data_IF_474478705293
#
_entry.id   IF_474478705293
#
_cell.length_a   1.000
_cell.length_b   1.000
_cell.length_c   1.000
_cell.angle_alpha   90.00
_cell.angle_beta   90.00
_cell.angle_gamma   90.00
#
_symmetry.space_group_name_H-M   'P 1'
#
loop_
_entity.id
_entity.type
_entity.pdbx_description
1 polymer ?
#
# COMPACT_ATOMS: atom_id res chain seq x y z
N UNK A 1 23.20 3.97 0.57
CA UNK A 1 22.30 4.98 1.59
C UNK A 1 21.08 5.65 0.76
N UNK A 2 20.10 6.07 1.74
CA UNK A 2 19.13 7.15 1.48
C UNK A 2 19.18 8.36 0.49
N UNK A 3 18.93 8.72 -0.71
CA UNK A 3 18.58 9.65 -1.57
C UNK A 3 17.62 10.75 -1.78
N UNK A 4 17.67 11.95 -1.78
CA UNK A 4 16.95 12.74 -1.88
C UNK A 4 15.71 12.58 -2.90
N UNK A 5 14.65 12.25 -2.66
CA UNK A 5 13.55 11.65 -3.03
C UNK A 5 13.32 9.91 -3.02
N UNK A 6 14.38 9.32 -2.36
CA UNK A 6 13.91 8.19 -2.27
C UNK A 6 13.17 7.90 -0.90
N UNK A 7 12.26 6.69 -1.24
CA UNK A 7 11.04 6.29 -0.32
C UNK A 7 11.88 4.55 -0.05
N UNK A 8 10.98 3.66 0.80
CA UNK A 8 11.14 2.75 1.14
C UNK A 8 10.53 1.83 0.09
N UNK A 9 9.48 2.15 -0.82
CA UNK A 9 9.10 1.41 -2.02
C UNK A 9 10.09 1.71 -3.36
N UNK A 10 10.96 2.76 -3.58
CA UNK A 10 11.46 3.49 -4.63
C UNK A 10 12.83 2.14 -4.49
N UNK A 11 13.19 2.60 -3.12
CA UNK A 11 14.62 1.44 -2.66
C UNK A 11 13.92 0.29 -2.84
N UNK A 12 12.72 -0.42 -2.08
CA UNK A 12 12.40 -1.86 -2.89
C UNK A 12 12.14 -2.38 -3.90
N UNK A 13 11.51 -1.57 -5.08
CA UNK A 13 11.98 -1.62 -6.71
C UNK A 13 13.74 -1.54 -7.08
N UNK A 14 14.50 -0.99 -6.58
CA UNK A 14 15.45 -0.56 -6.95
C UNK A 14 16.36 -2.08 -7.08
N UNK A 15 16.30 -2.44 -5.61
CA UNK A 15 16.78 -3.83 -5.02
C UNK A 15 16.57 -4.64 -5.52
N UNK A 16 15.00 -4.79 -5.67
CA UNK A 16 13.87 -6.41 -6.09
C UNK A 16 14.26 -6.77 -4.76
N UNK A 17 13.58 -6.08 -3.86
CA UNK A 17 13.67 -6.66 -2.20
C UNK A 17 12.46 -6.60 -1.80
N UNK A 18 11.42 -6.95 -1.33
CA UNK A 18 10.19 -6.65 -0.94
C UNK A 18 10.21 -5.53 0.18
N UNK A 19 8.99 -4.64 0.03
CA UNK A 19 9.15 -3.91 1.37
C UNK A 19 9.19 -4.30 2.83
N UNK A 20 8.29 -5.33 2.81
CA UNK A 20 8.74 -5.84 4.16
C UNK A 20 9.81 -6.80 5.23
N UNK A 21 10.52 -6.79 3.75
CA UNK A 21 11.77 -7.57 4.15
C UNK A 21 13.03 -6.44 4.32
N UNK A 22 12.55 -4.91 3.82
CA UNK A 22 13.37 -3.65 4.01
C UNK A 22 13.34 -3.20 5.63
N UNK A 23 11.92 -3.01 5.87
CA UNK A 23 11.65 -2.71 6.96
C UNK A 23 11.71 -3.28 7.91
N UNK A 24 11.20 -4.89 8.30
CA UNK A 24 12.43 -5.86 9.02
C UNK A 24 14.00 -5.87 9.48
N UNK A 25 14.75 -5.73 8.17
CA UNK A 25 16.25 -5.72 8.45
C UNK A 25 16.32 -4.73 9.10
N UNK A 26 15.77 -3.23 8.77
CA UNK A 26 16.40 -1.98 9.70
C UNK A 26 15.37 -1.46 10.26
N UNK A 27 14.77 -2.31 11.34
CA UNK A 27 13.90 -2.05 12.14
C UNK A 27 13.01 -0.69 11.92
N UNK A 28 12.43 -0.49 10.65
CA UNK A 28 12.52 1.00 10.29
C UNK A 28 10.65 0.98 11.15
N UNK A 29 10.53 2.11 11.96
CA UNK A 29 9.18 2.24 12.79
C UNK A 29 8.54 3.25 11.89
N UNK A 30 8.75 3.75 11.08
CA UNK A 30 8.31 4.65 10.07
C UNK A 30 8.61 4.66 8.42
N UNK A 31 7.53 4.88 7.36
CA UNK A 31 8.10 4.83 6.47
C UNK A 31 9.08 6.29 5.65
N UNK A 32 8.80 7.52 6.77
CA UNK A 32 9.87 8.27 6.26
C UNK A 32 10.97 7.64 6.38
N UNK A 33 11.99 8.20 5.73
CA UNK A 33 13.58 7.92 5.25
C UNK A 33 13.92 9.21 5.23
N UNK A 34 15.14 9.40 6.33
CA UNK A 34 16.88 10.33 6.07
C UNK A 34 17.06 10.34 5.06
N UNK A 35 17.46 11.81 4.19
CA UNK A 35 18.10 12.05 3.04
C UNK A 35 19.88 11.32 3.88
N UNK A 36 20.58 10.38 3.89
CA UNK A 36 21.73 9.84 4.03
C UNK A 36 21.62 8.44 5.27
N UNK A 37 20.34 8.30 5.72
CA UNK A 37 20.40 7.28 6.29
C UNK A 37 20.79 5.37 5.23
N UNK A 38 21.85 4.91 6.27
CA UNK A 38 22.49 3.53 5.79
C UNK A 38 21.34 2.88 5.88
N UNK A 39 20.70 2.17 4.77
CA UNK A 39 19.95 1.38 5.07
C UNK A 39 20.50 -0.34 4.40
N UNK A 40 20.30 -1.78 5.60
CA UNK A 40 20.87 -2.73 5.15
C UNK A 40 19.91 -3.33 4.54
N UNK A 41 20.14 -3.38 3.01
CA UNK A 41 19.23 -4.37 2.09
C UNK A 41 19.87 -5.64 1.94
N UNK A 42 19.14 -6.47 2.34
CA UNK A 42 19.11 -8.24 1.92
C UNK A 42 19.43 -8.45 0.38
N UNK A 43 20.14 -9.35 -0.25
CA UNK A 43 20.15 -9.80 -1.39
C UNK A 43 19.03 -10.79 -1.81
N UNK A 44 18.33 -11.42 -0.81
CA UNK A 44 17.26 -12.57 -1.23
C UNK A 44 16.35 -11.52 -0.08
N UNK A 45 14.99 -12.04 -0.31
CA UNK A 45 13.85 -11.92 0.38
C UNK A 45 13.86 -12.84 1.57
N UNK A 46 12.91 -12.28 2.65
CA UNK A 46 12.94 -12.56 3.42
C UNK A 46 12.44 -12.11 4.52
N UNK A 47 13.03 -12.06 6.11
CA UNK A 47 12.46 -11.60 7.99
C UNK A 47 14.12 -11.65 8.64
N UNK A 48 14.41 -10.85 9.12
CA UNK A 48 15.55 -10.26 9.96
C UNK A 48 14.59 -10.61 11.05
N UNK A 49 14.70 -12.02 11.72
CA UNK A 49 14.24 -12.33 13.60
C UNK A 49 14.88 -12.49 14.52
N UNK A 50 14.26 -11.16 15.61
CA UNK A 50 15.07 -11.11 16.79
C UNK A 50 14.88 -12.66 17.77
N UNK A 51 15.84 -13.37 17.82
CA UNK A 51 15.86 -14.60 18.78
C UNK A 51 14.87 -14.22 20.16
N UNK A 52 13.74 -14.84 20.51
CA UNK A 52 13.32 -14.09 21.46
C UNK A 52 14.24 -15.72 22.84
N UNK A 53 14.13 -14.78 23.75
CA UNK A 53 15.05 -15.92 25.47
C UNK A 53 14.25 -17.39 25.41
N UNK A 54 14.46 -18.45 25.28
CA UNK A 54 14.13 -19.51 25.49
C UNK A 54 13.96 -20.34 23.96
N UNK A 55 13.74 -19.29 22.96
CA UNK A 55 13.30 -19.96 21.88
C UNK A 55 14.66 -20.61 20.94
N UNK A 56 14.04 -21.68 20.41
CA UNK A 56 15.38 -22.40 19.57
C UNK A 56 14.80 -21.77 18.17
N UNK A 57 15.82 -22.29 17.09
CA UNK A 57 15.87 -22.25 15.79
C UNK A 57 14.78 -23.79 15.35
N UNK A 58 14.24 -24.70 15.91
CA UNK A 58 13.13 -25.44 15.72
C UNK A 58 12.19 -24.76 15.56
N UNK A 59 11.47 -24.05 16.71
CA UNK A 59 10.49 -22.74 16.87
C UNK A 59 10.12 -21.87 15.98
N UNK A 60 11.44 -21.30 15.67
CA UNK A 60 10.99 -20.62 14.57
C UNK A 60 11.01 -21.07 12.97
N UNK A 61 11.85 -21.91 12.57
CA UNK A 61 11.46 -22.93 11.27
C UNK A 61 10.26 -23.29 11.16
N UNK A 62 9.54 -23.90 12.42
CA UNK A 62 8.27 -24.33 12.28
C UNK A 62 7.15 -23.07 12.52
N UNK A 63 7.43 -22.15 13.21
CA UNK A 63 6.35 -20.67 12.87
C UNK A 63 6.43 -19.98 11.10
N UNK A 64 7.35 -20.41 11.17
CA UNK A 64 7.69 -19.24 9.26
C UNK A 64 8.03 -20.51 8.79
N UNK A 65 7.21 -21.91 8.75
CA UNK A 65 7.51 -22.63 8.12
C UNK A 65 8.47 -22.83 6.98
N UNK A 66 9.61 -22.63 7.40
CA UNK A 66 10.90 -22.77 6.77
C UNK A 66 11.74 -24.11 6.92
N UNK A 67 12.68 -24.52 6.35
CA UNK A 67 13.51 -25.74 6.32
C UNK A 67 14.40 -24.94 7.33
N UNK A 68 14.87 -25.48 8.62
CA UNK A 68 16.02 -25.51 9.37
C UNK A 68 17.55 -25.62 8.71
N UNK A 69 17.80 -26.68 7.49
CA UNK A 69 19.01 -26.91 6.55
C UNK A 69 19.11 -24.94 6.28
N UNK A 70 18.07 -24.80 5.59
CA UNK A 70 18.28 -23.75 4.82
C UNK A 70 18.40 -22.66 5.24
N UNK A 71 17.56 -22.41 6.73
CA UNK A 71 17.70 -21.58 7.70
C UNK A 71 19.30 -21.57 8.27
N UNK A 72 20.03 -22.37 7.94
CA UNK A 72 21.49 -22.64 8.60
C UNK A 72 22.41 -22.24 7.63
N UNK A 73 22.18 -22.61 6.11
CA UNK A 73 22.90 -22.21 5.52
C UNK A 73 23.22 -20.61 4.85
N UNK A 74 22.06 -20.31 4.86
CA UNK A 74 21.69 -18.47 4.67
C UNK A 74 22.53 -18.14 6.01
N UNK A 75 22.76 -18.31 7.53
CA UNK A 75 22.92 -17.56 8.19
C UNK A 75 24.34 -18.03 8.58
N UNK A 76 25.20 -19.22 7.72
CA UNK A 76 26.14 -19.52 8.13
C UNK A 76 26.57 -20.15 9.80
N UNK A 77 25.40 -20.81 9.80
CA UNK A 77 25.06 -21.36 11.10
C UNK A 77 25.51 -22.99 11.17
N UNK A 78 26.80 -23.18 12.46
CA UNK A 78 26.98 -24.52 11.72
C UNK A 78 26.29 -25.43 13.20
N UNK A 79 25.78 -24.61 13.76
CA UNK A 79 24.98 -25.67 15.01
C UNK A 79 23.54 -25.15 14.87
N UNK A 80 22.86 -25.77 16.17
CA UNK A 80 21.38 -25.42 16.03
C UNK A 80 20.78 -24.41 17.06
N UNK A 81 22.81 -24.07 17.72
CA UNK A 81 21.98 -23.03 18.94
C UNK A 81 21.92 -21.56 18.62
N UNK A 82 21.35 -20.93 19.26
CA UNK A 82 20.87 -19.47 18.98
C UNK A 82 21.05 -18.61 20.74
N UNK A 83 21.32 -17.53 20.88
CA UNK A 83 21.36 -16.67 21.66
C UNK A 83 19.80 -15.74 21.49
N UNK A 84 19.28 -15.60 22.50
CA UNK A 84 18.58 -14.57 23.00
C UNK A 84 19.10 -13.22 22.24
N UNK A 85 18.37 -12.03 21.18
CA UNK A 85 18.95 -11.29 20.79
C UNK A 85 19.45 -11.28 19.43
N UNK A 86 19.89 -12.41 18.94
CA UNK A 86 20.47 -12.63 17.89
C UNK A 86 19.47 -12.55 17.22
N UNK A 87 19.98 -11.70 15.72
CA UNK A 87 19.24 -11.64 14.33
C UNK A 87 19.33 -12.62 13.33
N UNK A 88 18.47 -13.53 13.15
CA UNK A 88 18.16 -14.25 12.27
C UNK A 88 17.59 -14.08 10.98
N UNK A 89 18.39 -14.26 9.86
CA UNK A 89 17.57 -14.03 8.63
C UNK A 89 16.99 -15.02 8.19
N UNK A 90 16.16 -15.38 8.11
CA UNK A 90 14.70 -16.07 7.26
C UNK A 90 14.28 -16.10 5.74
N UNK A 91 14.95 -16.94 5.04
CA UNK A 91 15.29 -16.18 3.58
C UNK A 91 13.34 -16.90 3.32
N UNK A 92 12.87 -16.36 2.04
CA UNK A 92 11.36 -16.63 1.54
C UNK A 92 10.63 -16.39 2.74
N UNK A 93 11.10 -16.12 3.92
CA UNK A 93 9.64 -15.63 5.13
C UNK A 93 8.93 -14.61 4.95
N UNK A 94 7.75 -15.26 4.72
CA UNK A 94 7.16 -13.94 5.16
C UNK A 94 6.05 -13.63 6.01
N UNK A 95 6.11 -12.13 6.77
CA UNK A 95 6.08 -11.89 7.62
C UNK A 95 4.13 -12.58 8.73
N UNK A 96 5.05 -12.88 10.06
CA UNK A 96 3.62 -13.74 10.44
C UNK A 96 2.75 -12.91 10.94
N UNK A 97 1.32 -13.29 10.92
CA UNK A 97 0.42 -11.96 11.03
C UNK A 97 0.83 -10.90 12.02
N UNK A 98 1.27 -10.73 13.20
CA UNK A 98 1.33 -9.64 13.97
C UNK A 98 3.09 -9.01 14.04
N UNK A 99 3.00 -9.24 12.46
CA UNK A 99 4.76 -8.54 11.73
C UNK A 99 4.57 -8.34 10.48
N UNK A 100 3.13 -7.97 10.53
CA UNK A 100 2.78 -7.43 9.30
C UNK A 100 3.17 -6.27 9.27
N UNK A 101 3.67 -5.22 8.40
CA UNK A 101 4.11 -4.06 8.27
C UNK A 101 3.54 -3.21 9.69
N UNK A 102 5.01 -2.49 10.03
CA UNK A 102 4.37 -1.29 11.20
C UNK A 102 3.30 -1.13 10.56
N UNK A 103 2.23 -1.01 11.32
CA UNK A 103 0.80 0.30 11.08
C UNK A 103 1.60 1.60 11.11
N UNK A 104 1.94 1.76 10.22
CA UNK A 104 2.73 2.86 10.16
C UNK A 104 1.93 3.77 10.19
N UNK A 105 1.42 4.44 11.25
CA UNK A 105 -0.11 5.17 11.66
C UNK A 105 -0.75 6.14 10.55
N UNK A 106 -1.45 5.27 10.07
CA UNK A 106 -2.53 5.40 8.86
C UNK A 106 -3.28 7.08 9.58
N UNK A 107 -2.67 8.32 9.57
CA UNK A 107 -3.18 9.51 9.87
C UNK A 107 -4.63 9.43 8.86
N UNK A 108 -5.59 8.17 8.99
CA UNK A 108 -6.58 8.46 7.93
C UNK A 108 -6.24 8.44 6.74
N UNK A 109 -7.26 8.28 5.77
CA UNK A 109 -6.66 8.58 4.15
C UNK A 109 -6.70 10.16 4.38
N UNK A 110 -6.31 10.62 3.57
CA UNK A 110 -6.00 11.97 2.74
C UNK A 110 -7.15 12.41 1.76
N UNK A 111 -7.70 13.23 1.36
CA UNK A 111 -8.52 13.95 0.85
C UNK A 111 -7.69 13.67 -1.24
N UNK A 112 -7.94 13.37 -1.84
CA UNK A 112 -6.90 12.65 -2.79
C UNK A 112 -6.83 13.75 -3.79
N UNK A 113 -7.86 14.66 -4.11
CA UNK A 113 -7.53 15.99 -4.79
C UNK A 113 -8.59 16.97 -3.91
N UNK A 114 -7.74 18.37 -4.56
CA UNK A 114 -8.44 19.52 -3.92
C UNK A 114 -9.96 19.83 -5.30
N UNK A 115 -10.69 19.99 -4.22
CA UNK A 115 -12.09 20.18 -4.83
C UNK A 115 -13.15 20.46 -3.92
N UNK A 116 -14.48 20.81 -4.49
CA UNK A 116 -15.65 20.20 -3.69
C UNK A 116 -16.61 19.30 -3.51
N UNK A 117 -16.77 18.74 -3.14
CA UNK A 117 -17.87 17.46 -2.91
C UNK A 117 -19.11 17.67 -3.34
N UNK A 118 -19.20 17.62 -4.45
CA UNK A 118 -20.57 17.74 -5.21
C UNK A 118 -21.42 16.57 -5.25
N UNK A 119 -21.07 15.05 -4.64
CA UNK A 119 -22.09 14.12 -4.57
C UNK A 119 -21.54 13.14 -3.50
N UNK A 120 -22.63 12.61 -2.66
CA UNK A 120 -22.23 11.65 -1.07
C UNK A 120 -22.09 10.57 -1.60
N UNK A 121 -21.88 9.93 -0.64
CA UNK A 121 -22.17 7.96 -0.73
C UNK A 121 -23.27 8.06 -0.28
N UNK A 122 -24.22 7.01 -1.12
CA UNK A 122 -25.67 6.38 -0.46
C UNK A 122 -26.52 6.78 -1.89
N UNK A 123 -27.88 6.38 -1.21
CA UNK A 123 -28.43 6.89 -2.08
C UNK A 123 -28.64 8.12 -2.76
N UNK A 124 -28.96 7.94 -4.06
CA UNK A 124 -29.49 9.52 -4.97
C UNK A 124 -30.39 9.19 -6.00
N UNK A 125 -30.77 10.35 -6.63
CA UNK A 125 -31.00 9.96 -8.18
C UNK A 125 -30.35 9.88 -9.15
N UNK A 126 -29.33 8.96 -10.01
CA UNK A 126 -28.85 8.91 -10.79
C UNK A 126 -28.92 9.74 -11.57
N UNK A 127 -27.45 10.53 -11.74
CA UNK A 127 -27.51 12.15 -12.65
C UNK A 127 -27.90 12.22 -14.30
N UNK A 128 -27.13 11.03 -14.37
CA UNK A 128 -27.66 10.12 -16.53
C UNK A 128 -28.96 9.53 -16.39
N UNK A 129 -29.68 8.77 -15.64
CA UNK A 129 -30.93 8.15 -16.07
C UNK A 129 -32.21 8.32 -14.93
N UNK A 130 -32.17 8.89 -14.26
CA UNK A 130 -32.85 9.64 -13.61
C UNK A 130 -33.93 8.81 -12.33
N UNK A 131 -33.47 7.48 -12.22
CA UNK A 131 -33.39 6.25 -11.25
C UNK A 131 -33.17 6.36 -10.03
N UNK A 132 -33.44 5.82 -8.85
CA UNK A 132 -32.40 5.71 -7.85
C UNK A 132 -31.36 4.84 -7.77
N UNK A 133 -30.54 5.18 -7.71
CA UNK A 133 -29.31 4.35 -7.54
C UNK A 133 -28.39 4.63 -6.51
N UNK A 134 -27.97 4.07 -5.93
CA UNK A 134 -26.49 3.44 -4.86
C UNK A 134 -25.25 4.29 -5.30
N UNK A 135 -24.83 5.34 -5.08
CA UNK A 135 -23.11 5.69 -5.14
C UNK A 135 -22.44 5.29 -3.90
N UNK A 136 -21.69 4.08 -4.34
CA UNK A 136 -20.73 4.04 -4.09
C UNK A 136 -19.27 4.78 -3.46
N UNK A 137 -19.13 5.67 -3.69
CA UNK A 137 -18.07 6.65 -3.22
C UNK A 137 -18.26 8.47 -2.74
N UNK A 138 -17.94 9.02 -3.45
CA UNK A 138 -17.81 10.62 -3.18
C UNK A 138 -17.22 11.01 -4.91
N UNK A 139 -18.11 12.14 -5.46
CA UNK A 139 -17.29 12.70 -6.03
C UNK A 139 -16.95 14.44 -5.93
N UNK A 140 -15.82 14.24 -6.32
CA UNK A 140 -14.76 15.62 -6.11
C UNK A 140 -14.63 16.45 -7.39
N UNK A 141 -15.84 17.14 -7.41
CA UNK A 141 -15.67 18.18 -8.53
C UNK A 141 -14.42 19.33 -8.35
N UNK A 142 -13.69 19.08 -9.60
CA UNK A 142 -12.13 19.86 -9.81
C UNK A 142 -11.76 20.01 -11.11
N UNK A 143 -11.52 20.91 -11.72
CA UNK A 143 -10.77 21.11 -13.29
C UNK A 143 -10.39 19.74 -13.63
N UNK A 144 -10.88 19.56 -15.00
CA UNK A 144 -9.93 18.74 -15.92
C UNK A 144 -8.62 18.70 -15.63
N UNK A 145 -7.68 17.51 -15.84
CA UNK A 145 -6.26 17.71 -15.61
C UNK A 145 -6.30 18.21 -14.09
N UNK A 146 -7.03 18.53 -13.05
CA UNK A 146 -6.54 18.41 -11.94
C UNK A 146 -5.64 17.44 -10.89
N UNK A 147 -4.67 17.33 -10.20
CA UNK A 147 -4.09 16.33 -9.62
C UNK A 147 -4.58 15.69 -8.41
N UNK A 148 -4.45 14.37 -8.98
CA UNK A 148 -5.01 12.98 -8.70
C UNK A 148 -3.77 12.41 -7.39
N UNK A 149 -4.14 12.26 -5.91
CA UNK A 149 -3.17 11.63 -5.09
C UNK A 149 -3.60 10.88 -4.53
N UNK A 150 -2.84 9.55 -4.60
CA UNK A 150 -2.91 8.06 -3.44
C UNK A 150 -3.71 8.78 -1.64
N UNK A 151 -4.34 8.63 -1.79
CA UNK A 151 -5.04 9.00 -0.30
C UNK A 151 -4.57 7.88 1.06
N UNK A 152 -3.94 7.17 0.37
CA UNK A 152 -2.88 6.46 1.95
C UNK A 152 -1.82 5.53 1.28
N UNK A 153 -0.78 5.27 1.67
CA UNK A 153 0.18 4.01 1.10
C UNK A 153 -0.35 3.09 0.70
N UNK A 154 0.29 2.42 -0.15
CA UNK A 154 -0.29 1.11 -0.63
C UNK A 154 0.22 0.67 -2.12
N UNK A 155 -0.59 -0.39 -2.53
CA UNK A 155 0.06 -0.96 -3.92
C UNK A 155 -1.02 -1.17 -5.07
N UNK A 156 -0.64 -0.62 -6.21
CA UNK A 156 -1.32 -0.29 -7.10
C UNK A 156 -2.00 -1.91 -8.13
N UNK A 157 -3.19 -2.12 -7.70
CA UNK A 157 -3.71 -3.29 -8.23
C UNK A 157 -4.42 -3.21 -9.32
N UNK A 158 -4.88 -2.12 -9.78
CA UNK A 158 -5.65 -2.02 -11.16
C UNK A 158 -5.39 -0.38 -11.58
N UNK A 159 -5.22 -0.60 -13.27
CA UNK A 159 -5.18 0.88 -13.83
C UNK A 159 -5.69 0.11 -15.02
N UNK A 160 -6.49 0.84 -15.42
CA UNK A 160 -7.19 0.43 -16.77
C UNK A 160 -8.46 1.71 -16.91
N UNK A 161 -9.10 0.58 -17.78
CA UNK A 161 -10.69 0.87 -18.55
C UNK A 161 -11.66 -0.01 -17.77
N UNK A 162 -12.52 0.77 -17.27
CA UNK A 162 -13.41 -0.06 -16.27
C UNK A 162 -15.27 0.47 -16.88
N UNK A 163 -16.00 -0.33 -17.65
CA UNK A 163 -17.07 0.35 -17.91
C UNK A 163 -17.97 0.73 -17.09
N UNK A 164 -18.50 2.04 -16.79
CA UNK A 164 -18.95 2.90 -16.30
C UNK A 164 -18.12 3.75 -15.33
N UNK A 165 -16.71 3.70 -14.87
CA UNK A 165 -16.11 4.99 -14.39
C UNK A 165 -14.89 4.80 -14.92
N UNK A 166 -14.98 4.74 -16.40
CA UNK A 166 -13.89 5.48 -17.33
C UNK A 166 -12.39 4.80 -16.75
N UNK A 167 -11.28 5.37 -17.57
CA UNK A 167 -10.08 5.06 -16.63
C UNK A 167 -9.81 5.21 -15.17
N UNK A 168 -9.32 4.43 -14.64
CA UNK A 168 -9.65 4.15 -13.21
C UNK A 168 -8.31 3.35 -12.64
N UNK A 169 -8.19 4.04 -11.81
CA UNK A 169 -6.54 3.10 -10.64
C UNK A 169 -7.65 2.76 -9.50
N UNK A 170 -7.18 1.18 -8.88
CA UNK A 170 -7.38 0.82 -7.33
C UNK A 170 -6.18 0.63 -6.54
N UNK A 171 -5.99 0.70 -5.59
CA UNK A 171 -5.20 0.70 -4.40
C UNK A 171 -5.27 0.34 -3.34
N UNK A 172 -4.59 -1.22 -3.05
CA UNK A 172 -4.80 -1.73 -2.30
C UNK A 172 -3.84 -1.43 -1.61
N UNK A 173 -4.10 -1.01 0.09
CA UNK A 173 -4.06 -0.96 0.93
C UNK A 173 -3.32 -1.63 2.12
N UNK A 174 -3.08 -1.30 3.75
CA UNK A 174 -2.68 -2.14 4.71
C UNK A 174 -4.17 -2.30 5.60
N UNK A 175 -4.54 -3.60 6.07
CA UNK A 175 -5.51 -4.10 6.99
C UNK A 175 -6.87 -4.19 6.35
N UNK A 176 -6.41 -4.87 5.15
CA UNK A 176 -8.18 -5.19 3.70
C UNK A 176 -8.39 -3.96 3.38
N UNK A 177 -8.35 -2.41 3.42
CA UNK A 177 -8.58 -0.96 3.08
C UNK A 177 -8.53 -1.15 1.54
N UNK A 178 -9.02 -0.61 0.51
CA UNK A 178 -8.74 -0.49 -1.33
C UNK A 178 -9.20 0.66 -1.23
N UNK A 179 -8.76 1.56 -2.21
CA UNK A 179 -9.13 3.39 -2.90
C UNK A 179 -9.71 2.73 -4.39
N UNK A 180 -10.48 3.46 -4.91
CA UNK A 180 -10.70 3.53 -6.46
C UNK A 180 -10.75 5.10 -6.50
N UNK A 181 -10.53 5.47 -7.97
CA UNK A 181 -10.20 6.84 -8.36
C UNK A 181 -10.27 6.55 -9.60
N UNK A 182 -11.73 7.09 -10.30
CA UNK A 182 -12.38 6.89 -11.58
C UNK A 182 -12.55 8.56 -12.15
N UNK A 183 -12.87 7.93 -13.73
CA UNK A 183 -13.10 9.07 -14.13
C UNK A 183 -11.82 9.94 -14.52
N UNK A 184 -10.78 9.27 -14.53
CA UNK A 184 -9.59 9.80 -14.94
C UNK A 184 -9.14 10.44 -16.05
N UNK A 185 -8.21 11.43 -16.67
CA UNK A 185 -7.91 11.99 -18.07
C UNK A 185 -6.60 11.23 -18.11
N UNK A 186 -5.46 10.78 -17.24
CA UNK A 186 -4.53 10.42 -17.23
C UNK A 186 -3.80 9.68 -15.83
N UNK A 187 -3.77 8.69 -16.05
CA UNK A 187 -3.16 7.82 -15.02
C UNK A 187 -1.40 7.94 -15.22
N UNK A 188 -0.89 7.79 -14.05
CA UNK A 188 1.01 8.37 -13.45
C UNK A 188 1.60 6.92 -13.10
N UNK A 189 0.80 5.93 -13.47
CA UNK A 189 1.20 4.69 -12.23
C UNK A 189 0.63 3.10 -12.95
N UNK A 190 1.59 2.15 -12.63
CA UNK A 190 0.86 0.66 -13.28
C UNK A 190 0.92 0.17 -12.29
N UNK A 191 0.13 -1.02 -12.94
CA UNK A 191 -0.25 -2.46 -11.95
C UNK A 191 0.98 -2.59 -11.97
N UNK A 192 0.68 -2.86 -10.03
CA UNK A 192 1.94 -3.76 -9.04
C UNK A 192 2.84 -2.11 -8.80
N UNK A 193 2.50 -1.40 -8.74
CA UNK A 193 3.62 -0.38 -8.37
C UNK A 193 3.41 0.09 -7.08
N UNK A 194 3.57 0.70 -6.17
CA UNK A 194 4.16 1.25 -5.30
C UNK A 194 3.84 2.63 -4.74
N UNK A 195 3.04 3.26 -4.22
CA UNK A 195 2.41 4.45 -3.66
C UNK A 195 2.77 4.93 -2.40
N UNK A 196 3.12 5.98 -2.20
CA UNK A 196 2.76 7.03 -0.86
C UNK A 196 1.56 7.44 -0.51
N UNK A 197 0.95 8.01 0.44
CA UNK A 197 0.21 9.02 0.62
C UNK A 197 0.59 10.23 -0.15
N UNK A 198 -0.09 11.33 -0.61
CA UNK A 198 0.03 12.33 -1.21
C UNK A 198 0.67 12.14 -2.51
N UNK A 199 0.97 11.15 -2.63
CA UNK A 199 1.80 10.80 -3.94
C UNK A 199 0.83 10.90 -5.32
N UNK A 200 1.61 11.97 -6.35
CA UNK A 200 0.63 12.12 -7.83
C UNK A 200 0.23 10.51 -8.29
N UNK A 201 -0.50 10.00 -8.98
CA UNK A 201 -1.14 8.65 -9.54
C UNK A 201 -1.91 9.01 -10.16
N UNK A 202 -2.60 9.97 -10.68
CA UNK A 202 -3.69 10.46 -11.87
C UNK A 202 -4.03 12.18 -12.05
N UNK A 203 -4.69 12.24 -13.15
CA UNK A 203 -5.51 13.58 -13.06
C UNK A 203 -6.85 13.21 -13.50
N UNK A 204 -7.64 14.52 -12.82
CA UNK A 204 -9.33 14.09 -12.95
C UNK A 204 -9.34 14.40 -14.34
N UNK A 205 -10.50 13.70 -14.99
CA UNK A 205 -11.01 13.44 -15.99
C UNK A 205 -12.22 13.45 -16.09
N UNK A 206 -13.15 13.44 -17.64
CA UNK A 206 -14.35 12.79 -17.65
C UNK A 206 -14.45 12.05 -18.81
N UNK A 207 -14.09 10.84 -18.08
CA UNK A 207 -13.87 9.78 -18.71
C UNK A 207 -15.58 8.80 -18.24
N UNK A 208 -15.54 7.79 -19.18
CA UNK A 208 -16.97 6.76 -18.78
C UNK A 208 -18.25 7.81 -18.79
N UNK A 209 -19.21 6.98 -17.52
CA UNK A 209 -20.38 7.88 -17.74
C UNK A 209 -20.43 9.32 -16.58
N UNK A 210 -20.13 10.28 -17.00
CA UNK A 210 -19.61 11.12 -16.39
C UNK A 210 -20.82 12.88 -17.08
N UNK A 211 -21.61 13.29 -16.10
CA UNK A 211 -21.62 14.88 -16.73
C UNK A 211 -20.94 15.97 -16.66
N UNK A 212 -19.59 15.99 -16.01
CA UNK A 212 -18.74 16.92 -16.19
C UNK A 212 -17.75 16.69 -15.40
N UNK A 213 -16.33 17.06 -15.27
CA UNK A 213 -14.82 16.73 -15.05
C UNK A 213 -15.36 16.43 -13.22
N UNK A 214 -15.03 15.55 -12.73
CA UNK A 214 -15.15 15.09 -11.21
C UNK A 214 -14.04 13.79 -11.42
N UNK A 215 -13.82 13.88 -10.02
CA UNK A 215 -13.21 12.65 -9.29
C UNK A 215 -14.29 11.55 -8.78
N UNK A 216 -14.30 10.80 -9.00
CA UNK A 216 -15.71 9.71 -8.55
C UNK A 216 -14.19 8.75 -7.64
N UNK A 217 -14.00 8.85 -5.92
CA UNK A 217 -13.59 8.19 -5.17
C UNK A 217 -14.03 7.76 -4.25
N UNK A 218 -14.09 6.24 -3.99
CA UNK A 218 -14.34 5.16 -3.25
C UNK A 218 -13.55 4.36 -2.28
N UNK A 219 -14.23 4.15 -0.77
CA UNK A 219 -12.99 3.25 -0.41
C UNK A 219 -13.62 2.54 0.30
N UNK A 220 -12.93 0.90 -0.34
CA UNK A 220 -13.32 -0.52 0.57
C UNK A 220 -13.13 -1.21 1.50
N UNK A 221 -13.25 -1.23 2.49
CA UNK A 221 -13.19 -2.74 3.89
C UNK A 221 -13.30 -4.12 3.60
N UNK A 222 -12.65 -5.03 3.41
CA UNK A 222 -12.59 -6.20 3.57
C UNK A 222 -13.91 -6.44 2.30
N UNK A 223 -13.58 -5.77 0.71
CA UNK A 223 -14.38 -5.42 -0.29
C UNK A 223 -15.99 -4.74 0.07
N UNK A 224 -16.28 -4.94 0.89
CA UNK A 224 -17.49 -4.06 0.86
C UNK A 224 -17.16 -2.23 1.26
N UNK A 225 -17.91 -1.55 0.32
CA UNK A 225 -18.04 -0.37 -0.11
C UNK A 225 -18.33 0.17 1.51
N UNK A 226 -17.58 1.69 1.99
CA UNK A 226 -17.92 2.70 2.72
C UNK A 226 -17.74 3.50 2.58
N UNK A 227 -18.68 4.50 3.23
CA UNK A 227 -18.57 6.43 3.37
C UNK A 227 -16.86 6.42 3.16
N UNK A 228 -16.65 7.26 2.01
CA UNK A 228 -15.26 7.77 1.79
C UNK A 228 -15.21 9.02 3.03
N UNK A 229 -15.98 9.61 3.33
CA UNK A 229 -15.79 10.66 4.24
C UNK A 229 -16.32 10.49 5.73
N UNK A 230 -15.98 9.21 6.36
CA UNK A 230 -15.72 8.75 7.79
C UNK A 230 -14.77 8.61 7.33
N UNK A 231 -13.56 8.33 6.70
CA UNK A 231 -12.35 7.94 6.89
C UNK A 231 -11.07 8.80 6.70
N UNK A 232 -11.70 10.44 5.81
CA UNK A 232 -11.02 11.54 5.05
C UNK A 232 -10.72 11.79 6.43
N UNK A 233 -9.49 12.25 6.19
CA UNK A 233 -8.89 13.50 7.79
C UNK A 233 -8.30 14.97 6.63
#
# INVERSE_FOLDING_TARGET
>A
VVQSGDNIWSISRRFKIDVPTIIHTNLLSSNKLRVGTALKIPNQKGILHKVKKGQTLWDIARAYHISLKKMQEVNGLSTSLVRAGEAIFLPDAKPLKAQLLPTWGSSGFIMPCAGRISSRYGWRIHPIFGNTAFHKGVDISAPYGSTVKSAAPGRVIFCGWKSGYGWTVNISHSSGYETQYAHLSKINVEKGDYVEQGQRIAAVGNSGWTTGPHLDFEIRKNKSVINPLSCLQ
#
